data_IF_074424070159
#
_entry.id   IF_074424070159
#
_cell.length_a   1.000
_cell.length_b   1.000
_cell.length_c   1.000
_cell.angle_alpha   90.00
_cell.angle_beta   90.00
_cell.angle_gamma   90.00
#
_symmetry.space_group_name_H-M   'P 1'
#
loop_
_entity.id
_entity.type
_entity.pdbx_description
1 polymer ?
#
# COMPACT_ATOMS: atom_id res chain seq x y z
N UNK A 1 -113.08 10.44 -60.96
CA UNK A 1 -112.05 10.42 -60.07
C UNK A 1 -111.53 8.94 -60.10
N UNK A 2 -110.89 8.19 -61.22
CA UNK A 2 -110.38 7.06 -60.69
C UNK A 2 -109.80 6.59 -60.02
N UNK A 3 -110.01 5.87 -58.83
CA UNK A 3 -109.04 5.86 -57.02
C UNK A 3 -108.12 4.30 -57.76
N UNK A 4 -106.96 5.09 -57.69
CA UNK A 4 -105.88 3.86 -57.64
C UNK A 4 -106.33 3.17 -56.25
N UNK A 5 -106.84 1.54 -57.10
CA UNK A 5 -106.91 0.48 -55.74
C UNK A 5 -105.49 0.20 -55.78
N UNK A 6 -104.74 0.29 -54.17
CA UNK A 6 -103.61 -1.13 -54.02
C UNK A 6 -104.35 -2.67 -54.82
N UNK A 7 -102.73 -2.72 -55.28
CA UNK A 7 -102.72 -4.05 -55.40
C UNK A 7 -101.73 -5.28 -55.31
N UNK A 8 -100.43 -4.74 -54.71
CA UNK A 8 -99.18 -5.25 -54.53
C UNK A 8 -99.01 -4.35 -53.20
N UNK A 9 -97.88 -5.56 -51.97
CA UNK A 9 -97.08 -5.02 -50.69
C UNK A 9 -95.96 -5.38 -51.03
N UNK A 10 -95.70 -4.40 -50.41
CA UNK A 10 -94.01 -4.33 -50.62
C UNK A 10 -93.86 -4.45 -49.53
N UNK A 11 -93.49 -5.61 -48.52
CA UNK A 11 -93.09 -5.91 -47.35
C UNK A 11 -91.71 -5.82 -46.69
N UNK A 12 -91.75 -5.05 -45.54
CA UNK A 12 -89.98 -4.94 -45.50
C UNK A 12 -89.90 -5.05 -44.05
N UNK A 13 -89.13 -6.26 -43.91
CA UNK A 13 -88.26 -7.19 -42.31
C UNK A 13 -86.94 -6.21 -42.22
N UNK A 14 -86.43 -6.16 -40.98
CA UNK A 14 -85.47 -5.39 -40.46
C UNK A 14 -84.85 -6.43 -39.24
N UNK A 15 -83.94 -6.44 -39.77
CA UNK A 15 -83.13 -7.90 -39.05
C UNK A 15 -81.56 -7.08 -38.48
N UNK A 16 -81.48 -7.21 -37.60
CA UNK A 16 -82.56 -7.67 -36.29
C UNK A 16 -83.41 -5.91 -36.12
N UNK A 17 -84.21 -6.52 -35.68
CA UNK A 17 -85.76 -5.55 -35.56
C UNK A 17 -85.29 -3.81 -34.67
N UNK A 18 -84.64 -4.06 -34.56
CA UNK A 18 -84.09 -2.41 -33.79
C UNK A 18 -82.35 -1.87 -34.39
N UNK A 19 -82.43 -2.52 -35.43
CA UNK A 19 -81.19 -1.85 -36.10
C UNK A 19 -81.32 -0.50 -36.77
N UNK A 20 -82.69 -0.82 -37.06
CA UNK A 20 -82.79 0.86 -38.14
C UNK A 20 -84.50 1.10 -38.49
N UNK A 21 -84.42 1.52 -39.37
CA UNK A 21 -85.66 2.29 -40.03
C UNK A 21 -85.59 2.40 -41.53
N UNK A 22 -86.61 1.74 -42.08
CA UNK A 22 -87.09 1.85 -43.61
C UNK A 22 -88.52 2.89 -43.68
N UNK A 23 -88.14 3.20 -44.56
CA UNK A 23 -89.23 4.16 -45.16
C UNK A 23 -89.60 3.75 -46.81
N UNK A 24 -90.90 3.58 -46.99
CA UNK A 24 -91.57 3.12 -48.51
C UNK A 24 -91.74 1.42 -48.42
N UNK A 25 -92.24 1.15 -47.01
CA UNK A 25 -92.64 -0.12 -47.32
C UNK A 25 -94.45 -0.19 -47.47
N UNK A 26 -95.24 -0.40 -47.59
CA UNK A 26 -96.62 0.07 -48.05
C UNK A 26 -97.47 -1.24 -49.05
N UNK A 27 -98.72 -0.20 -49.32
CA UNK A 27 -99.57 -1.30 -50.14
C UNK A 27 -99.65 0.07 -51.38
N UNK A 28 -99.30 -0.43 -52.58
CA UNK A 28 -99.45 0.46 -54.04
C UNK A 28 -100.21 -0.46 -55.03
N UNK A 29 -100.32 0.82 -56.02
CA UNK A 29 -101.05 0.26 -57.50
C UNK A 29 -99.70 -0.67 -58.40
N UNK A 30 -100.43 -1.30 -59.58
CA UNK A 30 -99.64 -1.65 -60.44
C UNK A 30 -98.51 -0.74 -60.87
N UNK A 31 -97.54 -1.02 -61.56
CA UNK A 31 -96.40 -0.03 -61.81
C UNK A 31 -96.37 1.28 -61.39
N UNK A 32 -96.22 1.10 -59.79
CA UNK A 32 -96.11 2.27 -59.58
C UNK A 32 -94.82 2.10 -58.79
N UNK A 33 -93.56 3.15 -59.02
CA UNK A 33 -92.37 3.24 -58.81
C UNK A 33 -92.61 3.98 -57.08
N UNK A 34 -91.56 3.31 -56.22
CA UNK A 34 -91.67 3.19 -54.71
C UNK A 34 -90.29 3.58 -54.60
N UNK A 35 -89.97 5.04 -53.92
CA UNK A 35 -88.16 4.65 -53.40
C UNK A 35 -88.62 4.04 -51.77
N UNK A 36 -87.49 3.26 -51.96
CA UNK A 36 -87.02 3.18 -50.09
C UNK A 36 -86.25 3.51 -49.86
N UNK A 37 -85.88 3.92 -48.92
CA UNK A 37 -84.84 4.34 -47.93
C UNK A 37 -84.81 3.43 -46.58
N UNK A 38 -83.27 3.21 -46.50
CA UNK A 38 -82.99 2.21 -45.18
C UNK A 38 -82.23 3.50 -44.38
N UNK A 39 -82.61 3.49 -43.12
CA UNK A 39 -81.50 4.37 -42.06
C UNK A 39 -80.89 3.52 -40.88
N UNK A 40 -79.88 3.55 -40.77
CA UNK A 40 -79.03 2.53 -39.80
C UNK A 40 -79.44 2.87 -38.74
N UNK A 41 -79.70 2.75 -37.31
CA UNK A 41 -79.29 3.36 -35.95
C UNK A 41 -78.20 3.71 -35.24
N UNK A 42 -77.94 4.09 -34.19
CA UNK A 42 -77.12 3.89 -33.73
C UNK A 42 -76.07 2.84 -33.24
N UNK A 43 -74.80 2.85 -33.54
CA UNK A 43 -74.61 1.63 -33.17
C UNK A 43 -74.29 0.18 -34.00
N UNK A 44 -75.34 0.54 -35.17
CA UNK A 44 -75.26 -0.52 -36.24
C UNK A 44 -75.20 0.40 -37.60
N UNK A 45 -74.65 -0.47 -38.60
CA UNK A 45 -74.25 -0.63 -40.10
C UNK A 45 -75.46 -1.42 -41.23
N UNK A 46 -75.54 -0.54 -41.83
CA UNK A 46 -76.08 -1.51 -43.00
C UNK A 46 -75.59 -2.43 -43.72
N UNK A 47 -76.29 -3.27 -43.94
CA UNK A 47 -74.90 -4.25 -44.80
C UNK A 47 -75.72 -4.79 -46.20
N UNK A 48 -76.71 -4.74 -46.39
CA UNK A 48 -77.61 -4.88 -47.50
C UNK A 48 -78.81 -5.48 -47.27
N UNK A 49 -79.49 -5.94 -48.57
CA UNK A 49 -81.00 -6.31 -48.90
C UNK A 49 -80.72 -7.84 -48.87
N UNK A 50 -81.91 -8.57 -48.65
CA UNK A 50 -81.57 -10.24 -48.85
C UNK A 50 -83.58 -10.64 -49.62
N UNK A 51 -83.56 -11.86 -49.73
CA UNK A 51 -85.46 -12.15 -50.46
C UNK A 51 -85.57 -11.23 -51.79
N UNK A 52 -86.50 -10.87 -52.56
CA UNK A 52 -86.89 -9.99 -53.83
C UNK A 52 -86.28 -9.34 -53.88
N UNK A 53 -84.90 -8.77 -52.96
CA UNK A 53 -84.71 -7.43 -53.08
C UNK A 53 -83.01 -8.08 -52.93
N UNK A 54 -82.44 -7.51 -53.78
CA UNK A 54 -80.31 -7.95 -53.54
C UNK A 54 -79.95 -6.47 -53.78
N UNK A 55 -80.02 -5.09 -53.01
CA UNK A 55 -79.54 -4.28 -53.34
C UNK A 55 -77.68 -4.27 -52.32
N UNK A 56 -77.11 -3.36 -52.49
CA UNK A 56 -76.53 -2.95 -51.30
C UNK A 56 -76.66 -1.02 -51.08
N UNK A 57 -77.66 -1.17 -51.96
CA UNK A 57 -78.04 0.56 -51.98
C UNK A 57 -78.64 0.96 -50.47
N UNK A 58 -78.24 2.35 -49.99
CA UNK A 58 -79.51 2.45 -48.79
C UNK A 58 -81.16 3.63 -49.20
N UNK A 59 -80.98 4.20 -50.41
CA UNK A 59 -81.60 4.84 -51.46
C UNK A 59 -81.89 3.98 -52.97
N UNK A 60 -82.67 3.83 -53.33
CA UNK A 60 -83.75 3.20 -54.54
C UNK A 60 -84.47 3.22 -54.73
N UNK A 61 -84.92 3.03 -56.21
CA UNK A 61 -86.51 3.03 -56.67
C UNK A 61 -86.84 1.15 -56.73
N UNK A 62 -88.24 1.18 -56.67
CA UNK A 62 -88.93 -0.66 -56.92
C UNK A 62 -89.94 -0.44 -57.70
N UNK A 63 -90.04 -0.88 -58.71
CA UNK A 63 -91.53 -0.69 -59.52
C UNK A 63 -92.93 -2.02 -59.19
N UNK A 64 -94.45 -1.49 -58.99
CA UNK A 64 -94.51 -2.84 -57.97
C UNK A 64 -95.33 -3.65 -58.90
N UNK A 65 -94.66 -4.17 -59.32
CA UNK A 65 -95.37 -5.02 -60.18
C UNK A 65 -96.06 -6.77 -59.52
N UNK A 66 -95.48 -7.02 -58.66
CA UNK A 66 -96.00 -8.15 -57.20
C UNK A 66 -95.64 -7.66 -56.35
N UNK A 67 -96.60 -8.34 -55.20
CA UNK A 67 -95.54 -8.64 -53.98
C UNK A 67 -94.43 -8.91 -53.43
N UNK A 68 -93.47 -8.15 -52.97
CA UNK A 68 -92.55 -8.17 -52.76
C UNK A 68 -92.54 -8.22 -51.55
N UNK A 69 -91.59 -9.25 -50.80
CA UNK A 69 -90.65 -9.21 -49.62
C UNK A 69 -89.28 -9.20 -49.22
N UNK A 70 -88.83 -8.06 -48.49
CA UNK A 70 -87.18 -8.06 -48.67
C UNK A 70 -86.90 -8.04 -47.09
N UNK A 71 -85.32 -8.11 -46.68
CA UNK A 71 -85.03 -8.11 -45.47
C UNK A 71 -83.77 -7.06 -45.47
N UNK A 72 -83.91 -5.91 -44.71
CA UNK A 72 -82.98 -4.92 -44.53
C UNK A 72 -81.91 -5.37 -43.31
N UNK A 73 -80.72 -6.30 -43.84
CA UNK A 73 -79.74 -6.52 -42.92
C UNK A 73 -79.04 -5.67 -42.54
N UNK A 74 -78.91 -5.47 -40.99
CA UNK A 74 -77.79 -5.02 -40.46
C UNK A 74 -76.38 -5.73 -39.47
N UNK A 75 -75.52 -4.72 -39.06
CA UNK A 75 -74.52 -5.19 -38.28
C UNK A 75 -74.08 -4.49 -37.24
N UNK A 76 -73.74 -5.27 -36.01
CA UNK A 76 -73.47 -4.48 -34.65
C UNK A 76 -72.42 -3.82 -34.87
N UNK A 77 -72.23 -2.34 -34.89
CA UNK A 77 -70.64 -1.92 -35.09
C UNK A 77 -70.26 -0.74 -33.72
N UNK A 78 -69.14 -1.23 -32.96
CA UNK A 78 -68.61 -0.72 -31.62
C UNK A 78 -67.97 0.99 -32.24
N UNK A 79 -68.62 2.08 -31.99
CA UNK A 79 -68.17 3.49 -32.06
C UNK A 79 -67.57 3.66 -30.58
N UNK A 80 -66.29 3.96 -30.63
CA UNK A 80 -65.60 3.93 -29.26
C UNK A 80 -65.87 5.54 -29.07
N UNK A 81 -66.72 6.01 -27.62
CA UNK A 81 -67.09 7.14 -27.53
C UNK A 81 -65.36 8.29 -27.61
N UNK A 82 -65.49 9.59 -27.64
CA UNK A 82 -64.23 10.43 -27.74
C UNK A 82 -63.66 10.59 -26.77
N UNK A 83 -64.81 10.27 -25.00
CA UNK A 83 -64.10 10.24 -24.38
C UNK A 83 -63.06 8.79 -23.58
N UNK A 84 -63.60 7.61 -24.64
CA UNK A 84 -62.77 6.57 -24.51
C UNK A 84 -61.13 6.30 -25.57
N UNK A 85 -61.73 7.28 -26.64
CA UNK A 85 -60.18 7.24 -27.22
C UNK A 85 -59.10 8.48 -26.70
N UNK A 86 -59.85 9.51 -25.95
CA UNK A 86 -58.77 10.32 -25.26
C UNK A 86 -58.10 9.73 -24.12
N UNK A 87 -59.07 8.65 -23.63
CA UNK A 87 -58.28 8.24 -22.29
C UNK A 87 -57.23 6.96 -22.74
N UNK A 88 -57.73 6.60 -23.87
CA UNK A 88 -56.98 5.31 -24.72
C UNK A 88 -55.08 6.38 -24.66
N UNK A 89 -55.42 7.76 -25.65
CA UNK A 89 -54.76 8.09 -25.90
C UNK A 89 -53.42 8.64 -24.83
N UNK A 90 -54.02 9.61 -23.76
CA UNK A 90 -53.43 10.18 -22.40
C UNK A 90 -52.53 8.41 -22.14
N UNK A 91 -53.61 7.03 -21.49
CA UNK A 91 -52.87 5.90 -21.57
C UNK A 91 -51.73 6.21 -22.01
N UNK A 92 -51.60 6.07 -23.58
CA UNK A 92 -50.88 5.69 -23.93
C UNK A 92 -49.71 6.85 -23.98
N UNK A 93 -49.81 8.47 -24.07
CA UNK A 93 -48.61 9.30 -23.74
C UNK A 93 -47.94 9.19 -22.36
N UNK A 94 -48.69 8.33 -21.12
CA UNK A 94 -48.38 8.91 -19.77
C UNK A 94 -47.66 7.61 -19.66
N UNK A 95 -47.59 6.27 -20.34
CA UNK A 95 -47.00 4.98 -20.77
C UNK A 95 -45.31 5.56 -21.40
N UNK A 96 -45.56 6.08 -22.05
CA UNK A 96 -44.73 6.33 -23.51
C UNK A 96 -43.46 7.32 -21.99
N UNK A 97 -44.15 8.43 -21.50
CA UNK A 97 -43.52 9.24 -20.73
C UNK A 97 -42.64 8.68 -19.69
N UNK A 98 -43.38 7.96 -18.96
CA UNK A 98 -42.77 7.11 -17.67
C UNK A 98 -41.94 5.82 -18.39
N UNK A 99 -41.84 5.09 -19.30
CA UNK A 99 -40.66 4.23 -20.00
C UNK A 99 -39.61 5.17 -20.26
N UNK A 100 -40.23 6.60 -21.09
CA UNK A 100 -38.71 7.55 -21.37
C UNK A 100 -37.85 7.61 -20.28
N UNK A 101 -38.67 8.10 -19.02
CA UNK A 101 -37.58 8.98 -18.05
C UNK A 101 -37.26 7.74 -16.97
N UNK A 102 -37.62 6.12 -16.74
CA UNK A 102 -37.09 5.70 -16.41
C UNK A 102 -35.79 4.83 -17.63
N UNK A 103 -36.00 5.36 -18.80
CA UNK A 103 -35.17 5.11 -19.36
C UNK A 103 -33.64 6.01 -19.28
N UNK A 104 -33.80 7.17 -18.86
CA UNK A 104 -33.00 7.72 -19.08
C UNK A 104 -31.90 7.67 -17.82
N UNK A 105 -32.86 8.14 -16.69
CA UNK A 105 -32.28 7.20 -15.26
C UNK A 105 -31.41 6.04 -15.53
N UNK A 106 -31.87 5.01 -16.06
CA UNK A 106 -31.49 4.28 -16.34
C UNK A 106 -30.12 4.38 -16.88
N UNK A 107 -30.10 5.33 -17.84
CA UNK A 107 -28.54 5.27 -18.84
C UNK A 107 -27.24 5.81 -17.81
N UNK A 108 -27.82 6.55 -17.53
CA UNK A 108 -27.43 7.64 -16.46
C UNK A 108 -26.51 6.72 -15.24
N UNK A 109 -27.73 5.91 -14.41
CA UNK A 109 -26.70 5.25 -13.48
C UNK A 109 -25.67 3.97 -14.14
N UNK A 110 -26.17 3.54 -15.08
CA UNK A 110 -25.66 2.56 -16.05
C UNK A 110 -23.75 3.83 -16.20
N UNK A 111 -23.28 4.29 -16.67
CA UNK A 111 -22.27 5.17 -16.84
C UNK A 111 -21.44 5.54 -15.49
N UNK A 112 -22.64 6.08 -13.82
CA UNK A 112 -21.75 5.66 -13.36
C UNK A 112 -21.41 4.49 -13.06
N UNK A 113 -21.73 3.58 -12.83
CA UNK A 113 -21.27 1.93 -12.73
C UNK A 113 -20.15 1.39 -13.12
N UNK A 114 -19.90 2.00 -14.63
CA UNK A 114 -18.73 1.68 -15.62
C UNK A 114 -17.98 2.50 -14.81
N UNK A 115 -17.95 3.98 -14.65
CA UNK A 115 -17.05 4.63 -13.74
C UNK A 115 -16.33 4.26 -12.94
N UNK A 116 -17.36 4.13 -11.90
CA UNK A 116 -16.81 3.17 -10.49
C UNK A 116 -16.12 1.94 -10.59
N UNK A 117 -16.65 0.88 -11.86
CA UNK A 117 -15.66 -0.15 -12.04
C UNK A 117 -14.00 -0.02 -12.37
N UNK A 118 -14.03 1.32 -13.32
CA UNK A 118 -12.60 1.74 -13.60
C UNK A 118 -11.81 2.11 -12.52
N UNK A 119 -12.58 3.24 -12.00
CA UNK A 119 -11.89 3.61 -10.50
C UNK A 119 -11.33 2.18 -9.65
N UNK A 120 -12.66 1.33 -9.10
CA UNK A 120 -12.28 0.20 -8.46
C UNK A 120 -10.73 -0.62 -9.43
N UNK A 121 -10.58 -0.72 -10.74
CA UNK A 121 -9.48 -1.16 -11.11
C UNK A 121 -8.32 -0.62 -10.63
N UNK A 122 -8.70 0.42 -11.10
CA UNK A 122 -7.03 1.57 -10.88
C UNK A 122 -6.64 1.01 -9.47
N UNK A 123 -7.81 1.61 -8.35
CA UNK A 123 -7.00 1.24 -6.88
C UNK A 123 -6.57 -0.05 -6.81
N UNK A 124 -7.00 -1.07 -7.58
CA UNK A 124 -6.73 -2.94 -7.22
C UNK A 124 -4.81 -2.31 -7.92
N UNK A 125 -4.98 -1.76 -9.12
CA UNK A 125 -3.75 -1.73 -9.70
C UNK A 125 -2.75 -0.78 -8.12
N UNK A 126 -2.76 0.27 -7.66
CA UNK A 126 -2.41 0.79 -6.69
C UNK A 126 -1.82 0.35 -5.53
N UNK A 127 -3.34 -0.52 -4.95
CA UNK A 127 -3.03 -1.53 -4.18
C UNK A 127 -1.73 -2.65 -3.93
N UNK A 128 -1.64 -3.08 -5.32
CA UNK A 128 -0.61 -4.32 -6.17
C UNK A 128 0.83 -3.88 -5.77
N UNK A 129 0.56 -2.43 -6.08
CA UNK A 129 2.21 -1.89 -6.37
C UNK A 129 2.43 -1.42 -4.92
N UNK A 130 1.95 -0.83 -4.09
CA UNK A 130 2.13 -0.60 -2.62
C UNK A 130 2.25 -1.54 -2.33
N UNK A 131 1.93 -2.72 -2.52
CA UNK A 131 2.13 -4.16 -1.39
C UNK A 131 3.68 -4.93 -2.18
N UNK A 132 4.18 -4.32 -3.07
CA UNK A 132 5.33 -5.16 -3.55
C UNK A 132 6.58 -3.89 -3.24
N UNK A 133 6.28 -2.60 -2.94
CA UNK A 133 7.27 -1.60 -2.44
C UNK A 133 6.98 -1.77 -1.00
N UNK A 134 6.23 -2.20 -0.23
CA UNK A 134 6.27 -2.76 0.92
C UNK A 134 7.18 -4.03 1.28
N UNK A 135 6.94 -4.93 0.33
CA UNK A 135 7.60 -6.22 0.57
C UNK A 135 9.28 -6.24 -0.11
N UNK A 136 9.51 -4.78 -0.48
CA UNK A 136 10.93 -4.63 -1.09
C UNK A 136 11.54 -3.78 0.49
N UNK A 137 10.77 -3.07 1.01
CA UNK A 137 11.27 -2.28 1.80
C UNK A 137 11.25 -3.17 3.23
N UNK A 138 10.91 -4.12 3.24
CA UNK A 138 10.91 -4.88 4.45
C UNK A 138 11.96 -5.83 3.98
N UNK A 139 12.61 -6.34 2.75
CA UNK A 139 13.94 -6.95 2.20
C UNK A 139 14.81 -5.93 2.87
N UNK A 140 14.62 -4.73 2.31
CA UNK A 140 15.66 -3.74 2.72
C UNK A 140 15.99 -3.57 4.27
N UNK A 141 15.01 -3.45 5.04
CA UNK A 141 15.17 -3.42 6.60
C UNK A 141 15.67 -4.60 7.17
N UNK A 142 15.77 -5.80 6.30
CA UNK A 142 16.51 -6.87 7.23
C UNK A 142 17.70 -6.91 7.00
N UNK A 143 17.96 -6.61 5.34
CA UNK A 143 19.66 -6.39 5.16
C UNK A 143 20.27 -5.34 6.30
N UNK A 144 19.68 -4.57 6.36
CA UNK A 144 20.17 -3.06 7.19
C UNK A 144 20.27 -3.67 8.23
N UNK A 145 19.33 -4.40 9.02
CA UNK A 145 19.31 -4.93 10.50
C UNK A 145 20.88 -6.24 10.82
N UNK A 146 20.81 -6.99 9.79
CA UNK A 146 22.07 -7.77 9.33
C UNK A 146 23.19 -6.90 9.51
N UNK A 147 23.28 -5.78 8.80
CA UNK A 147 24.82 -5.44 8.65
C UNK A 147 24.65 -5.00 10.09
N UNK A 148 24.28 -4.12 10.64
CA UNK A 148 24.22 -3.60 11.60
C UNK A 148 24.68 -4.82 12.87
N UNK A 149 24.27 -5.76 12.86
CA UNK A 149 25.00 -6.64 13.67
C UNK A 149 25.95 -7.06 13.87
N UNK A 150 26.28 -7.22 12.16
CA UNK A 150 27.61 -7.44 11.85
C UNK A 150 28.80 -6.02 12.26
N UNK A 151 28.39 -4.85 12.07
CA UNK A 151 29.31 -4.29 12.82
C UNK A 151 29.44 -3.74 13.95
N UNK A 152 28.19 -4.79 14.80
CA UNK A 152 27.80 -4.39 16.29
C UNK A 152 29.47 -5.29 16.73
N UNK A 153 29.25 -6.66 16.27
CA UNK A 153 30.01 -7.40 16.58
C UNK A 153 31.63 -7.30 16.57
N UNK A 154 31.52 -6.62 15.28
CA UNK A 154 33.08 -6.38 14.87
C UNK A 154 33.84 -4.91 15.62
N UNK A 155 32.95 -4.19 16.40
CA UNK A 155 32.53 -2.79 17.26
C UNK A 155 33.38 -4.41 18.95
N UNK A 156 32.27 -4.90 19.19
CA UNK A 156 33.07 -5.62 19.98
C UNK A 156 34.03 -6.56 20.23
N UNK A 157 35.00 -6.80 19.13
CA UNK A 157 35.91 -7.66 19.09
C UNK A 157 37.05 -6.90 18.79
N UNK A 158 37.05 -5.57 18.00
CA UNK A 158 38.07 -4.63 18.20
C UNK A 158 38.42 -3.88 19.86
N UNK A 159 37.12 -3.67 20.25
CA UNK A 159 37.42 -3.35 21.72
C UNK A 159 37.75 -4.64 22.88
N UNK A 160 37.61 -5.49 22.39
CA UNK A 160 38.60 -6.55 22.91
C UNK A 160 39.92 -6.76 22.87
N UNK A 161 40.12 -6.19 21.32
CA UNK A 161 41.49 -6.33 21.06
C UNK A 161 42.19 -5.24 21.56
N UNK A 162 41.48 -4.30 21.82
CA UNK A 162 42.26 -2.90 22.39
C UNK A 162 43.02 -3.16 23.79
N UNK A 163 41.08 -3.76 24.35
CA UNK A 163 41.92 -4.24 26.21
C UNK A 163 43.29 -5.16 25.96
N UNK A 164 43.21 -6.17 24.88
CA UNK A 164 44.13 -7.05 25.02
C UNK A 164 45.72 -6.10 25.01
N UNK A 165 45.58 -4.74 23.47
CA UNK A 165 46.84 -3.76 24.08
C UNK A 165 47.02 -3.45 25.05
N UNK A 166 45.70 -2.60 25.31
CA UNK A 166 46.60 -2.30 26.85
C UNK A 166 46.92 -2.88 27.61
N UNK A 167 46.63 -3.88 27.97
CA UNK A 167 47.07 -4.76 28.78
C UNK A 167 48.83 -5.52 28.83
N UNK A 168 48.58 -5.57 27.03
CA UNK A 168 50.22 -6.20 26.97
C UNK A 168 50.87 -4.43 26.88
N UNK A 169 50.81 -3.15 27.08
CA UNK A 169 51.45 -2.30 27.07
C UNK A 169 52.66 -2.23 28.20
N UNK A 170 53.80 -2.41 27.66
CA UNK A 170 55.22 -2.16 28.65
C UNK A 170 55.02 -0.86 29.36
N UNK A 171 54.66 -0.53 30.73
CA UNK A 171 54.88 0.76 31.13
C UNK A 171 56.24 1.10 31.62
N UNK A 172 57.67 1.59 30.49
CA UNK A 172 58.77 1.68 31.13
C UNK A 172 59.29 3.04 31.18
N UNK A 173 59.97 3.24 32.05
CA UNK A 173 60.89 4.62 32.25
C UNK A 173 62.21 4.73 32.55
N UNK A 174 62.62 5.30 31.35
CA UNK A 174 63.84 5.82 31.46
C UNK A 174 64.45 7.13 31.80
N UNK A 175 65.46 7.06 33.07
CA UNK A 175 66.22 8.04 33.26
C UNK A 175 67.68 8.21 32.81
N UNK A 176 68.18 9.37 32.55
CA UNK A 176 69.35 10.13 32.39
C UNK A 176 70.04 10.40 33.43
N UNK A 177 71.45 10.43 33.71
CA UNK A 177 72.21 11.47 34.52
C UNK A 177 73.26 10.73 34.85
N UNK A 178 74.51 11.39 35.43
CA UNK A 178 75.71 11.81 35.59
C UNK A 178 76.48 11.67 37.27
N UNK A 179 77.56 10.87 37.16
CA UNK A 179 77.99 10.66 38.38
C UNK A 179 79.38 11.29 38.37
N UNK A 180 79.83 12.28 39.44
CA UNK A 180 80.77 12.57 39.64
C UNK A 180 81.24 12.30 40.48
N UNK A 181 82.85 12.83 41.24
CA UNK A 181 82.95 12.46 42.18
C UNK A 181 82.83 12.92 43.20
N UNK A 182 81.96 14.33 43.33
CA UNK A 182 81.34 15.14 44.39
C UNK A 182 80.32 14.18 44.41
N UNK A 183 79.41 13.88 43.89
CA UNK A 183 77.93 13.09 43.95
C UNK A 183 78.06 11.65 43.08
N UNK A 184 78.79 10.85 43.80
CA UNK A 184 79.03 9.60 43.54
C UNK A 184 77.76 8.46 43.18
N UNK A 185 76.59 9.00 43.56
CA UNK A 185 75.39 8.14 44.15
C UNK A 185 73.89 8.65 43.88
N UNK A 186 73.34 8.46 42.93
CA UNK A 186 71.97 8.69 42.02
C UNK A 186 70.74 7.43 42.64
N UNK A 187 70.26 8.37 43.96
CA UNK A 187 68.85 7.36 44.15
C UNK A 187 67.49 7.51 43.45
N UNK A 188 66.90 6.63 42.92
CA UNK A 188 66.24 6.42 41.60
C UNK A 188 64.50 5.32 42.88
N UNK A 189 63.69 6.46 42.77
CA UNK A 189 62.13 5.89 43.63
C UNK A 189 61.86 5.39 42.45
N UNK A 190 60.95 4.39 42.30
CA UNK A 190 59.82 3.89 41.70
C UNK A 190 58.64 2.95 43.01
N UNK A 191 57.68 3.39 42.73
CA UNK A 191 56.52 2.96 43.29
C UNK A 191 55.87 1.52 43.00
N UNK A 192 55.77 0.74 43.24
CA UNK A 192 55.14 -0.59 42.32
C UNK A 192 53.59 -0.85 43.21
N UNK A 193 52.45 -0.31 42.24
CA UNK A 193 51.14 -0.24 42.75
C UNK A 193 50.61 -1.81 43.69
N UNK A 194 51.14 -2.93 42.62
CA UNK A 194 50.94 -4.51 42.79
C UNK A 194 51.98 -5.25 42.60
N UNK A 195 51.63 -6.47 42.54
CA UNK A 195 52.44 -7.63 42.75
C UNK A 195 52.34 -8.11 41.16
N UNK A 196 54.03 -7.57 41.10
CA UNK A 196 54.38 -7.87 39.43
C UNK A 196 55.70 -8.17 39.87
N UNK A 197 56.66 -8.45 38.40
CA UNK A 197 57.83 -8.78 38.43
C UNK A 197 58.33 -7.00 37.88
N UNK A 198 59.77 -6.47 37.42
CA UNK A 198 59.91 -5.60 36.90
C UNK A 198 61.95 -6.27 36.15
N UNK A 199 62.18 -5.14 34.87
CA UNK A 199 63.31 -5.40 34.99
C UNK A 199 63.94 -3.94 35.01
N UNK A 200 64.97 -4.03 35.59
CA UNK A 200 66.16 -2.81 35.41
C UNK A 200 67.08 -2.98 34.49
N UNK A 201 67.60 -2.19 33.98
CA UNK A 201 68.35 -2.15 32.58
C UNK A 201 69.24 -0.74 33.39
N UNK A 202 71.01 -1.41 33.78
CA UNK A 202 72.02 0.02 33.53
C UNK A 202 72.27 -0.29 32.51
N UNK A 203 72.57 0.63 31.44
CA UNK A 203 73.27 0.53 29.69
C UNK A 203 74.00 2.06 29.91
N UNK A 204 74.44 1.86 28.91
CA UNK A 204 75.21 3.02 28.37
C UNK A 204 76.45 3.79 29.04
N UNK A 205 76.93 3.28 29.62
CA UNK A 205 77.94 3.48 30.50
C UNK A 205 79.20 3.71 30.14
N UNK A 206 79.82 4.64 30.34
CA UNK A 206 81.32 4.59 29.93
C UNK A 206 82.51 4.87 30.83
N UNK A 207 82.11 4.43 31.98
CA UNK A 207 82.72 3.53 33.28
C UNK A 207 82.13 2.80 34.00
N UNK A 208 82.60 1.85 34.68
CA UNK A 208 82.26 0.84 35.85
C UNK A 208 81.12 1.47 36.48
N UNK A 209 79.98 0.52 36.57
CA UNK A 209 79.40 0.57 37.58
C UNK A 209 78.33 -0.23 37.99
N UNK A 210 77.83 -0.49 39.21
CA UNK A 210 77.01 -1.71 39.83
C UNK A 210 75.07 -1.07 39.81
N UNK A 211 74.57 -2.49 39.50
CA UNK A 211 72.87 -2.17 39.49
C UNK A 211 72.86 -2.83 41.14
N UNK A 212 72.42 -1.90 41.94
CA UNK A 212 71.52 -2.89 42.79
C UNK A 212 70.59 -2.73 43.11
N UNK A 213 68.92 -3.33 43.65
CA UNK A 213 68.05 -3.04 43.90
C UNK A 213 67.67 -3.03 45.85
N UNK A 214 67.07 -2.25 46.19
CA UNK A 214 66.73 -1.87 47.95
C UNK A 214 65.33 -1.97 48.17
N UNK A 215 65.02 -2.63 49.36
CA UNK A 215 64.18 -2.42 50.10
C UNK A 215 63.84 -1.03 50.37
N UNK A 216 62.44 -1.01 50.69
CA UNK A 216 62.02 0.80 51.45
C UNK A 216 62.86 0.40 53.13
N UNK A 217 63.51 -0.42 53.73
CA UNK A 217 64.54 -0.89 55.19
C UNK A 217 65.74 -0.48 54.92
N UNK A 218 66.15 0.18 52.77
CA UNK A 218 67.62 0.51 52.44
C UNK A 218 68.31 -0.86 52.58
N UNK A 219 67.68 -2.35 52.59
CA UNK A 219 68.59 -3.23 52.20
C UNK A 219 68.53 -4.13 50.83
N UNK A 220 69.36 -4.30 50.26
CA UNK A 220 69.55 -4.64 49.20
C UNK A 220 69.14 -5.93 49.05
N UNK A 221 68.19 -6.17 48.13
CA UNK A 221 67.12 -7.23 47.40
C UNK A 221 67.77 -7.91 46.31
N UNK A 222 68.29 -7.72 45.69
CA UNK A 222 69.30 -8.16 44.20
C UNK A 222 70.09 -7.21 43.99
N UNK A 223 71.14 -7.77 42.84
CA UNK A 223 72.42 -6.87 42.52
C UNK A 223 72.96 -7.31 41.26
N UNK A 224 73.56 -6.90 40.31
CA UNK A 224 74.51 -6.72 39.02
C UNK A 224 75.70 -6.12 39.27
N UNK A 225 76.79 -6.92 38.92
CA UNK A 225 77.54 -6.21 39.28
C UNK A 225 79.01 -6.31 37.75
N UNK A 226 78.68 -6.15 36.79
CA UNK A 226 79.31 -6.32 35.63
C UNK A 226 80.44 -5.73 35.40
N UNK A 227 81.51 -5.58 35.45
CA UNK A 227 82.82 -5.17 35.01
C UNK A 227 82.83 -4.38 33.74
N UNK A 228 83.51 -2.72 34.20
CA UNK A 228 83.56 -2.31 32.96
C UNK A 228 82.41 -1.41 32.36
N UNK A 229 82.49 -1.26 31.07
CA UNK A 229 81.04 -0.80 29.72
C UNK A 229 79.74 -2.08 30.01
N UNK A 230 80.16 -2.92 30.29
CA UNK A 230 78.98 -3.94 30.40
C UNK A 230 78.06 -3.63 30.72
N UNK A 231 76.59 -3.63 30.21
CA UNK A 231 75.75 -3.38 31.32
C UNK A 231 75.12 -4.15 32.26
N UNK A 232 74.47 -4.02 33.49
CA UNK A 232 73.83 -4.16 34.84
C UNK A 232 72.60 -4.60 34.56
N UNK A 233 72.03 -6.23 34.83
CA UNK A 233 70.89 -6.21 34.37
C UNK A 233 70.37 -7.02 35.65
N UNK A 234 69.38 -6.54 35.95
CA UNK A 234 68.08 -7.44 36.96
C UNK A 234 67.17 -7.40 36.38
N UNK A 235 67.06 -9.08 35.84
CA UNK A 235 65.72 -9.13 35.04
C UNK A 235 65.06 -10.00 36.02
N UNK A 236 63.07 -10.11 35.87
CA UNK A 236 62.22 -10.46 36.19
C UNK A 236 62.11 -10.44 38.02
N UNK A 237 62.61 -9.38 38.51
CA UNK A 237 62.74 -9.34 39.98
C UNK A 237 61.33 -9.31 40.64
N UNK A 238 60.77 -10.26 41.37
CA UNK A 238 59.80 -10.64 41.84
C UNK A 238 59.42 -9.74 42.98
N UNK A 239 58.33 -9.18 42.87
CA UNK A 239 57.67 -7.69 43.96
C UNK A 239 56.36 -8.59 44.66
N UNK A 240 56.69 -8.90 45.72
CA UNK A 240 55.29 -9.77 46.19
C UNK A 240 53.92 -8.85 47.40
N UNK A 241 54.65 -7.73 46.93
CA UNK A 241 53.35 -6.87 47.93
C UNK A 241 53.42 -5.30 47.26
N UNK A 242 52.54 -4.22 47.20
CA UNK A 242 52.55 -2.84 46.64
C UNK A 242 53.76 -2.18 47.90
N UNK A 243 54.61 -1.37 47.43
CA UNK A 243 55.66 -0.56 48.38
C UNK A 243 56.69 0.26 46.85
N UNK A 244 57.40 0.96 48.00
CA UNK A 244 58.19 1.94 47.19
C UNK A 244 59.57 1.13 47.18
N UNK A 245 60.23 1.02 46.42
CA UNK A 245 61.30 -0.08 46.27
C UNK A 245 62.22 1.74 45.86
N UNK A 246 63.63 1.09 46.23
CA UNK A 246 64.73 2.48 46.37
C UNK A 246 65.98 1.37 45.15
N UNK A 247 65.75 1.63 43.59
CA UNK A 247 67.03 1.48 43.24
C UNK A 247 67.94 2.19 43.38
N UNK A 248 69.62 2.15 43.62
CA UNK A 248 70.20 1.71 44.91
C UNK A 248 71.44 2.77 44.85
N UNK A 249 72.18 2.67 46.41
CA UNK A 249 73.11 2.96 46.37
C UNK A 249 73.88 2.84 45.45
N UNK A 250 74.77 3.29 44.62
CA UNK A 250 75.55 3.21 43.94
C UNK A 250 77.27 3.32 44.11
N UNK A 251 77.89 2.40 44.56
CA UNK A 251 78.92 2.48 45.34
C UNK A 251 80.09 2.15 44.09
N UNK A 252 80.72 3.13 43.60
CA UNK A 252 81.57 3.23 42.78
C UNK A 252 82.79 1.88 43.07
N UNK A 253 83.47 1.26 43.14
CA UNK A 253 84.79 0.31 43.51
C UNK A 253 85.30 0.28 42.38
N UNK A 254 86.24 1.29 41.57
CA UNK A 254 87.12 0.87 40.34
C UNK A 254 88.63 0.33 41.61
N UNK A 255 88.31 -1.05 41.64
CA UNK A 255 89.72 -1.49 40.90
C UNK A 255 90.04 -2.99 41.26
N UNK A 256 90.48 -3.91 40.38
CA UNK A 256 90.97 -5.50 40.61
C UNK A 256 92.22 -4.63 41.52
N UNK A 257 92.08 -4.80 42.91
CA UNK A 257 92.93 -4.96 43.62
C UNK A 257 93.76 -2.96 44.22
N UNK A 258 92.65 -2.65 45.34
CA UNK A 258 92.90 -1.80 46.61
C UNK A 258 94.31 -0.22 46.08
N UNK A 259 93.70 0.46 44.89
CA UNK A 259 94.52 1.46 44.50
C UNK A 259 93.49 2.87 44.70
N UNK A 260 93.74 4.34 45.01
CA UNK A 260 93.69 5.00 45.37
C UNK A 260 92.20 5.49 43.95
N UNK A 261 91.19 6.55 44.11
CA UNK A 261 90.75 6.73 42.65
C UNK A 261 91.04 7.77 42.12
N UNK A 262 91.42 7.90 40.97
CA UNK A 262 91.86 9.32 40.23
C UNK A 262 90.52 10.04 39.87
N UNK A 263 90.85 11.27 39.91
CA UNK A 263 89.92 12.67 39.26
C UNK A 263 89.70 12.23 38.05
N UNK A 264 88.73 12.15 37.22
CA UNK A 264 89.19 12.74 35.58
C UNK A 264 87.49 12.19 34.87
N UNK A 265 86.64 13.24 34.55
CA UNK A 265 86.17 12.94 33.67
C UNK A 265 84.96 12.23 33.27
N UNK A 266 83.73 11.52 33.49
CA UNK A 266 83.04 10.18 33.25
C UNK A 266 81.47 10.99 32.86
N UNK A 267 80.89 9.73 31.73
CA UNK A 267 79.90 10.30 31.02
C UNK A 267 78.82 9.83 31.38
N UNK A 268 77.57 10.67 30.46
CA UNK A 268 75.91 10.23 30.44
C UNK A 268 75.89 9.00 30.71
N UNK A 269 74.59 8.35 31.26
CA UNK A 269 74.25 7.37 31.60
C UNK A 269 72.55 7.30 31.72
N UNK A 270 72.24 5.96 30.96
CA UNK A 270 71.24 5.71 30.73
C UNK A 270 70.42 4.57 31.88
N UNK A 271 69.40 4.60 32.63
CA UNK A 271 68.68 4.05 33.91
C UNK A 271 67.12 3.17 32.74
N UNK A 272 66.98 2.28 32.60
CA UNK A 272 65.60 1.91 31.43
C UNK A 272 65.18 0.81 32.57
N UNK A 273 63.88 1.00 33.32
CA UNK A 273 62.71 0.66 34.10
C UNK A 273 62.02 -0.23 32.91
N UNK A 274 61.86 -1.41 32.95
CA UNK A 274 60.78 -1.78 32.45
C UNK A 274 59.62 -2.99 32.89
#
# INVERSE_FOLDING_TARGET
MTGITPKYELKIIIDPPVAGKVDGAGKYAEGREVQVHVSAFDGWKFIGWIGDLSHSKQIFSVVMEKDITATATFKRVFKPSAALITLSLISFFLLSAIVYTYNAEKKSLIQNIVSLERDKEELEKQNQSLTEEKEKLEGDKKTLEREKSELTQKIITNNEKIKALENSSIDYKIYSGELTSVNPHDDYEIYIKASQSFDAYLFDMAADADLEILNANKQIIARSMNNGSVPDVVNNFPVSSSGTYSSPKWVVWCAPSGGTPHQGFQPSRSLQLI
#
